data_IF_115367689688
#
_entry.id   IF_115367689688
#
_cell.length_a   1.000
_cell.length_b   1.000
_cell.length_c   1.000
_cell.angle_alpha   90.00
_cell.angle_beta   90.00
_cell.angle_gamma   90.00
#
_symmetry.space_group_name_H-M   'P 1'
#
loop_
_entity.id
_entity.type
_entity.pdbx_description
1 polymer ?
#
# COMPACT_ATOMS: atom_id res chain seq x y z
N UNK A 1 0.60 -4.20 -20.25
CA UNK A 1 -0.62 -3.85 -19.71
C UNK A 1 -0.23 -4.63 -17.88
N UNK A 2 0.45 -3.67 -17.30
CA UNK A 2 1.26 -3.58 -16.14
C UNK A 2 -0.64 -4.56 -15.39
N UNK A 3 0.11 -5.69 -15.02
CA UNK A 3 -1.26 -6.39 -14.38
C UNK A 3 -0.42 -6.77 -12.76
N UNK A 4 -1.02 -5.70 -12.00
CA UNK A 4 -0.76 -5.74 -10.48
C UNK A 4 -1.11 -6.81 -9.92
N UNK A 5 -0.18 -7.55 -9.01
CA UNK A 5 -0.15 -8.75 -8.29
C UNK A 5 -1.70 -8.37 -7.81
N UNK A 6 -2.75 -9.35 -6.46
CA UNK A 6 -3.44 -9.17 -5.88
C UNK A 6 -2.89 -8.17 -4.41
N UNK A 7 -1.68 -8.45 -4.22
CA UNK A 7 -1.24 -7.46 -2.62
C UNK A 7 -0.73 -6.24 -3.37
N UNK A 8 -0.43 -5.98 -4.58
CA UNK A 8 0.22 -4.58 -5.34
C UNK A 8 -1.11 -4.01 -5.53
N UNK A 9 -1.93 -4.67 -6.28
CA UNK A 9 -3.59 -3.82 -6.43
C UNK A 9 -4.04 -3.39 -4.35
N UNK A 10 -4.05 -4.38 -3.65
CA UNK A 10 -4.74 -4.01 -2.29
C UNK A 10 -3.93 -2.70 -1.66
N UNK A 11 -2.65 -2.75 -1.92
CA UNK A 11 -1.83 -1.93 -1.33
C UNK A 11 -2.05 -0.42 -1.92
N UNK A 12 -2.28 -0.10 -3.09
CA UNK A 12 -2.34 0.93 -4.15
C UNK A 12 -4.02 1.33 -3.74
N UNK A 13 -5.36 0.72 -3.53
CA UNK A 13 -6.43 0.55 -3.76
C UNK A 13 -6.30 1.46 -2.12
N UNK A 14 -5.49 0.77 -1.19
CA UNK A 14 -5.54 1.37 0.10
C UNK A 14 -4.95 2.95 0.22
N UNK A 15 -3.99 3.01 -0.62
CA UNK A 15 -2.93 4.42 -0.25
C UNK A 15 -4.28 5.32 -0.76
N UNK A 16 -4.81 5.57 -1.54
CA UNK A 16 -5.30 6.09 -2.64
C UNK A 16 -6.89 6.48 -1.84
N UNK A 17 -7.49 5.43 -0.89
CA UNK A 17 -8.64 5.86 -0.15
C UNK A 17 -7.97 6.25 0.79
N UNK A 18 -7.06 6.05 1.59
CA UNK A 18 -6.61 7.20 2.79
C UNK A 18 -6.05 8.55 2.41
N UNK A 19 -5.37 8.95 1.33
CA UNK A 19 -5.25 10.01 0.69
C UNK A 19 -5.92 10.45 0.11
N UNK A 20 -7.25 10.19 -0.73
CA UNK A 20 -8.14 10.73 -0.64
C UNK A 20 -9.26 11.31 1.04
N UNK A 21 -8.81 10.17 1.80
CA UNK A 21 -10.24 10.33 2.84
C UNK A 21 -9.63 11.20 4.03
N UNK A 22 -8.31 11.25 4.36
CA UNK A 22 -7.53 11.62 5.45
C UNK A 22 -6.76 13.05 4.87
N UNK A 23 -6.21 13.05 3.41
CA UNK A 23 -5.25 14.14 2.77
C UNK A 23 -3.96 13.59 3.05
N UNK A 24 -3.45 12.44 3.67
CA UNK A 24 -1.80 12.51 3.70
C UNK A 24 -1.46 11.19 3.50
N UNK A 25 -0.40 10.64 3.47
CA UNK A 25 -0.34 9.32 2.82
C UNK A 25 0.24 8.66 4.48
N UNK A 26 -0.44 7.73 4.62
CA UNK A 26 -0.38 6.83 5.81
C UNK A 26 1.05 6.36 6.21
N UNK A 27 1.64 5.97 7.49
CA UNK A 27 2.98 5.47 7.70
C UNK A 27 3.01 4.07 7.42
N UNK A 28 4.06 3.39 6.58
CA UNK A 28 3.60 1.87 6.32
C UNK A 28 3.41 0.97 8.11
N UNK A 29 3.94 1.68 8.95
CA UNK A 29 2.89 0.98 10.43
C UNK A 29 1.74 0.82 10.26
N UNK A 30 1.42 1.97 9.97
CA UNK A 30 -0.76 2.35 9.90
C UNK A 30 -0.79 1.37 8.45
N UNK A 31 -0.34 1.77 7.50
CA UNK A 31 -0.77 1.00 6.51
C UNK A 31 -1.01 -1.27 6.91
N UNK A 32 0.53 -1.28 7.40
CA UNK A 32 0.79 -2.86 7.65
C UNK A 32 -0.48 -3.06 8.85
N UNK A 33 -0.95 -2.33 9.57
CA UNK A 33 -1.78 -2.52 10.29
C UNK A 33 -3.33 -2.97 10.10
N UNK A 34 -3.65 -1.98 9.06
CA UNK A 34 -4.92 -1.41 8.27
C UNK A 34 -5.04 -2.89 7.16
N UNK A 35 -4.04 -3.41 7.06
CA UNK A 35 -4.08 -4.32 5.62
C UNK A 35 -3.95 -5.45 6.21
N UNK A 36 -3.23 -5.77 7.77
CA UNK A 36 -2.92 -7.16 8.26
C UNK A 36 -1.99 -7.74 7.84
N UNK A 37 -0.68 -7.15 7.39
CA UNK A 37 0.29 -7.38 6.83
C UNK A 37 1.24 -6.51 7.89
N UNK A 38 3.15 -6.66 7.39
CA UNK A 38 3.98 -6.85 8.45
C UNK A 38 4.33 -5.50 7.79
N UNK A 39 4.77 -4.01 8.30
CA UNK A 39 5.55 -3.27 7.99
C UNK A 39 6.73 -3.56 7.20
N UNK A 40 7.55 -4.74 6.96
CA UNK A 40 8.07 -5.15 5.73
C UNK A 40 7.56 -5.37 4.30
N UNK A 41 6.34 -6.17 4.44
CA UNK A 41 5.64 -6.43 3.29
C UNK A 41 5.36 -5.40 2.30
N UNK A 42 4.95 -4.20 3.02
CA UNK A 42 4.01 -2.98 2.75
C UNK A 42 5.33 -2.65 2.09
N UNK A 43 6.86 -2.31 2.56
CA UNK A 43 7.71 -1.61 2.14
C UNK A 43 8.30 -2.59 1.11
N UNK A 44 8.24 -3.61 0.57
CA UNK A 44 8.80 -4.49 -0.06
C UNK A 44 7.60 -4.72 -1.39
N UNK A 45 6.36 -4.52 -1.39
CA UNK A 45 5.36 -3.85 -2.11
C UNK A 45 5.53 -2.79 -2.75
N UNK A 46 5.73 -1.68 -1.94
CA UNK A 46 5.90 -0.20 -2.36
C UNK A 46 7.54 -0.09 -3.14
N UNK A 47 8.56 -0.68 -2.91
CA UNK A 47 9.96 -0.93 -4.07
C UNK A 47 9.40 -1.38 -5.27
N UNK A 48 8.96 -2.27 -5.29
CA UNK A 48 8.62 -3.28 -6.45
C UNK A 48 7.35 -2.43 -7.66
N UNK A 49 6.59 -1.41 -6.95
CA UNK A 49 5.93 -0.11 -7.27
C UNK A 49 6.21 0.57 -7.79
N UNK A 50 7.33 1.28 -7.92
CA UNK A 50 8.67 2.46 -8.23
C UNK A 50 9.33 1.99 -9.23
N UNK A 51 9.28 0.75 -9.26
CA UNK A 51 10.25 0.12 -10.63
C UNK A 51 9.84 0.40 -11.89
#
# INVERSE_FOLDING_TARGET
>A
MDTLTPTQRRLMDYLQRKIAADGRVPSLREAASHLKVSHAAVARTLRVLES
#
